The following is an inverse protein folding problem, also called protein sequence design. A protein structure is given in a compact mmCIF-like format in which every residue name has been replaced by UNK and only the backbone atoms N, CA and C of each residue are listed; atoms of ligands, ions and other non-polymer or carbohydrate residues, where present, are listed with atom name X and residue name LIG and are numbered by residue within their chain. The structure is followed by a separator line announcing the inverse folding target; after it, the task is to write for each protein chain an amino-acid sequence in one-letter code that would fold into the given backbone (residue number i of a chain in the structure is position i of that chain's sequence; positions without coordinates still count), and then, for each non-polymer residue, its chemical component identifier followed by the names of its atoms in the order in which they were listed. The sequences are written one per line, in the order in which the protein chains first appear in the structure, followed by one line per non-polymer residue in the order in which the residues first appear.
data_IF_103278528284
#
_entry.id   IF_103278528284
#
_cell.length_a   1.000
_cell.length_b   1.000
_cell.length_c   1.000
_cell.angle_alpha   90.00
_cell.angle_beta   90.00
_cell.angle_gamma   90.00
#
_symmetry.space_group_name_H-M   'P 1'
#
loop_
_entity.id
_entity.type
_entity.pdbx_description
1 polymer ?
#
# COMPACT_ATOMS: atom_id res chain seq x y z
N UNK A 1 -8.25 -15.26 -18.18
CA UNK A 1 -8.19 -14.27 -19.56
C UNK A 1 -8.06 -13.05 -18.34
N UNK A 2 -7.30 -12.13 -17.88
CA UNK A 2 -6.95 -11.29 -16.77
C UNK A 2 -6.93 -9.87 -18.17
N UNK A 3 -7.35 -9.09 -17.82
CA UNK A 3 -7.45 -7.42 -17.99
C UNK A 3 -6.87 -6.99 -17.59
N UNK A 4 -5.77 -5.93 -17.67
CA UNK A 4 -4.30 -5.67 -17.50
C UNK A 4 -4.74 -4.15 -16.96
N UNK A 5 -4.26 -4.12 -15.51
CA UNK A 5 -4.87 -3.25 -14.63
C UNK A 5 -4.05 -1.61 -14.85
N UNK A 6 -4.68 -0.49 -14.73
CA UNK A 6 -3.51 0.64 -14.21
C UNK A 6 -2.88 0.40 -13.59
N UNK A 7 -1.66 1.06 -13.06
CA UNK A 7 -0.99 0.66 -11.53
C UNK A 7 -1.15 2.41 -11.02
N UNK A 8 -1.40 2.27 -9.72
CA UNK A 8 -1.77 3.25 -8.91
C UNK A 8 0.05 3.26 -7.94
N UNK A 9 1.09 4.47 -8.11
CA UNK A 9 2.10 4.04 -7.38
C UNK A 9 1.50 4.87 -6.01
N UNK A 10 1.84 4.20 -4.77
CA UNK A 10 2.00 5.11 -3.83
C UNK A 10 3.80 5.23 -2.95
N UNK A 11 3.59 6.42 -2.93
CA UNK A 11 5.46 6.82 -3.05
C UNK A 11 5.05 7.29 -1.12
N UNK A 12 5.51 6.06 -0.21
CA UNK A 12 6.09 6.69 1.47
C UNK A 12 7.41 6.60 1.43
N UNK A 13 7.59 8.08 2.00
CA UNK A 13 8.67 8.87 2.27
C UNK A 13 8.44 9.18 3.69
N UNK A 14 9.73 9.37 4.39
CA UNK A 14 9.97 9.66 5.65
C UNK A 14 10.13 8.41 6.90
N UNK A 15 10.58 8.78 8.31
CA UNK A 15 10.89 7.62 9.09
C UNK A 15 9.57 7.20 9.85
N UNK A 16 9.66 5.85 10.10
CA UNK A 16 8.73 5.51 11.35
C UNK A 16 8.36 5.99 12.35
N UNK A 17 7.50 6.24 13.17
CA UNK A 17 7.57 6.44 14.70
C UNK A 17 7.81 5.36 15.47
N UNK A 18 8.15 5.96 16.88
CA UNK A 18 8.36 4.60 17.77
C UNK A 18 6.71 3.76 17.95
N UNK A 19 6.55 2.55 18.11
CA UNK A 19 5.49 1.73 17.89
C UNK A 19 4.55 1.74 16.58
N UNK A 20 5.26 2.50 15.47
CA UNK A 20 4.70 2.69 14.05
C UNK A 20 5.16 1.65 12.89
N UNK A 21 4.20 0.81 12.39
CA UNK A 21 5.04 0.03 11.40
C UNK A 21 3.69 -0.26 10.22
N UNK A 22 4.11 -0.83 9.61
CA UNK A 22 3.36 -1.02 8.23
C UNK A 22 1.99 -1.29 8.13
N UNK A 23 1.92 -1.83 9.20
CA UNK A 23 -0.04 -1.62 9.43
C UNK A 23 -0.35 0.12 9.59
N UNK A 24 -0.19 0.56 10.45
CA UNK A 24 -0.08 1.81 11.05
C UNK A 24 -0.48 3.12 9.55
N UNK A 25 1.05 2.43 8.09
CA UNK A 25 0.69 3.03 7.12
C UNK A 25 -0.34 2.94 5.96
N UNK A 26 -0.58 1.46 5.94
CA UNK A 26 -1.60 1.39 5.16
C UNK A 26 -2.76 1.71 5.50
N UNK A 27 -2.79 1.36 6.63
CA UNK A 27 -4.58 2.03 7.24
C UNK A 27 -4.72 3.79 7.01
N UNK A 28 -2.96 4.61 6.86
CA UNK A 28 -3.24 5.49 6.96
C UNK A 28 -3.08 6.39 5.15
N UNK A 29 -3.03 5.24 4.00
CA UNK A 29 -3.13 4.93 2.86
C UNK A 29 -4.46 4.96 2.44
N UNK A 30 -5.06 3.48 2.93
CA UNK A 30 -6.52 3.52 2.85
C UNK A 30 -7.95 5.08 3.33
N UNK A 31 -7.11 5.32 4.46
CA UNK A 31 -8.28 6.62 5.01
C UNK A 31 -7.62 7.62 4.00
N UNK A 32 -6.78 7.58 3.12
CA UNK A 32 -6.72 9.04 2.67
C UNK A 32 -7.22 8.73 1.04
N UNK A 33 -7.25 7.54 0.59
CA UNK A 33 -7.54 7.52 -0.87
C UNK A 33 -9.00 6.82 -0.76
N UNK A 34 -9.45 6.16 0.22
CA UNK A 34 -11.43 5.91 0.06
C UNK A 34 -11.64 4.43 -0.03
N UNK A 35 -12.51 3.80 -0.10
CA UNK A 35 -13.10 2.51 -0.45
C UNK A 35 -12.91 2.25 -2.10
N UNK A 36 -12.47 3.44 -2.66
CA UNK A 36 -12.63 2.98 -4.18
C UNK A 36 -11.92 4.06 -5.08
N UNK A 37 -10.83 3.64 -4.30
CA UNK A 37 -9.49 4.95 -4.60
C UNK A 37 -8.63 3.69 -5.60
N UNK A 38 -8.59 2.84 -5.65
CA UNK A 38 -7.54 1.87 -6.19
C UNK A 38 -8.45 0.97 -7.08
N UNK A 39 -10.09 1.07 -7.02
CA UNK A 39 -11.16 0.24 -8.27
C UNK A 39 -10.21 -0.38 -9.62
N UNK A 40 -10.36 -1.45 -9.53
CA UNK A 40 -9.39 -1.90 -10.36
C UNK A 40 -8.10 -1.89 -10.92
N UNK A 41 -7.22 -1.59 -10.46
CA UNK A 41 -6.18 -1.03 -10.22
C UNK A 41 -5.07 -2.23 -9.49
N UNK A 42 -3.97 -2.06 -10.08
CA UNK A 42 -2.77 -2.96 -9.46
C UNK A 42 -1.80 -1.43 -8.13
N UNK A 43 -1.95 -1.76 -6.95
CA UNK A 43 -1.21 -0.73 -6.21
C UNK A 43 0.25 -1.07 -5.99
N UNK A 44 1.10 -0.39 -6.56
CA UNK A 44 3.15 -0.30 -5.99
C UNK A 44 3.30 0.51 -5.13
N UNK A 45 3.50 -0.02 -3.94
CA UNK A 45 4.15 0.50 -2.73
C UNK A 45 5.80 1.17 -3.12
N UNK A 46 6.28 1.90 -2.99
CA UNK A 46 7.37 2.62 -3.57
C UNK A 46 8.14 3.28 -2.29
N UNK A 47 9.31 3.95 -2.25
CA UNK A 47 9.63 5.11 -1.44
C UNK A 47 11.01 4.07 -0.37
N UNK A 48 11.95 5.16 -0.01
CA UNK A 48 12.57 4.63 1.16
C UNK A 48 12.09 4.19 2.35
N UNK A 49 10.76 4.72 2.84
CA UNK A 49 10.64 3.93 4.08
C UNK A 49 10.22 2.57 3.49
N UNK A 50 9.10 2.07 2.22
CA UNK A 50 8.82 0.95 1.79
C UNK A 50 10.43 -0.23 1.55
N UNK A 51 11.66 0.51 1.31
CA UNK A 51 12.41 0.14 0.99
C UNK A 51 13.76 -0.49 2.42
N UNK A 52 13.19 0.15 4.01
CA UNK A 52 13.71 0.24 5.36
C UNK A 52 13.01 -0.81 6.13
N UNK A 53 11.61 -1.03 5.35
CA UNK A 53 10.85 -2.41 5.82
C UNK A 53 11.17 -3.53 5.73
N UNK A 54 11.52 -4.32 7.11
CA UNK A 54 11.46 -5.84 6.73
C UNK A 54 10.16 -6.50 5.83
N UNK A 55 10.67 -7.75 5.01
CA UNK A 55 9.70 -8.21 4.12
C UNK A 55 8.62 -8.77 4.88
N UNK A 56 8.36 -9.23 5.91
CA UNK A 56 7.27 -9.42 6.44
C UNK A 56 6.28 -8.24 6.68
N UNK A 57 6.67 -6.72 6.93
CA UNK A 57 6.11 -5.69 6.98
C UNK A 57 5.56 -5.29 5.40
N UNK A 58 6.14 -5.44 4.59
CA UNK A 58 6.15 -5.27 2.85
C UNK A 58 4.78 -6.30 2.59
N UNK A 59 4.83 -7.54 3.28
CA UNK A 59 3.88 -8.68 3.40
C UNK A 59 2.08 -7.77 4.09
N UNK A 60 2.68 -7.23 4.86
CA UNK A 60 1.26 -6.88 5.73
C UNK A 60 0.76 -5.42 5.03
N UNK A 61 1.60 -4.25 3.98
CA UNK A 61 0.96 -3.81 3.17
C UNK A 61 0.66 -4.30 1.72
N UNK A 62 0.99 -5.44 0.76
CA UNK A 62 0.58 -6.11 0.21
C UNK A 62 -0.94 -6.93 0.20
N UNK A 63 -1.06 -6.99 1.64
CA UNK A 63 -2.39 -8.00 2.01
C UNK A 63 -3.14 -7.51 1.97
N UNK A 64 -3.44 -5.78 2.79
CA UNK A 64 -4.22 -4.90 2.89
C UNK A 64 -4.62 -4.18 1.77
N UNK A 65 -4.15 -4.27 0.42
CA UNK A 65 -4.69 -3.24 -1.27
C UNK A 65 -5.92 -3.42 -1.38
N UNK A 66 -6.66 -5.32 -1.05
CA UNK A 66 -8.02 -5.59 -1.09
C UNK A 66 -8.97 -4.60 -0.70
N UNK A 67 -8.71 -3.60 0.43
CA UNK A 67 -9.23 -3.39 1.16
C UNK A 67 -9.24 -1.59 0.36
N UNK A 68 -8.61 -1.37 -0.11
CA UNK A 68 -9.00 -0.13 -1.45
C UNK A 68 -9.48 -0.34 -2.69
N UNK A 69 -10.19 -1.44 -2.45
CA UNK A 69 -10.72 -1.64 -3.89
C UNK A 69 -9.40 -2.42 -4.81
N UNK A 70 -8.67 -2.66 -4.05
CA UNK A 70 -7.66 -3.12 -5.58
C UNK A 70 -8.05 -4.22 -6.29
N UNK A 71 -7.20 -4.47 -7.42
CA UNK A 71 -7.00 -6.26 -7.83
C UNK A 71 -6.61 -6.61 -7.17
N UNK A 72 -5.27 -6.22 -7.10
CA UNK A 72 -3.71 -6.78 -7.47
C UNK A 72 -2.76 -5.44 -6.40
#
# INVERSE_FOLDING_TARGET
WLRVPETIRVDIRGTLGRRTGAKDVILKVIGTTGDDGARYAAVEFAGPTVGALPMNERFVLCNMTTEMGAKV
#
